data_IF_467962837554
#
_entry.id   IF_467962837554
#
_cell.length_a   1.000
_cell.length_b   1.000
_cell.length_c   1.000
_cell.angle_alpha   90.00
_cell.angle_beta   90.00
_cell.angle_gamma   90.00
#
_symmetry.space_group_name_H-M   'P 1'
#
loop_
_entity.id
_entity.type
_entity.pdbx_description
1 polymer ?
#
# COMPACT_ATOMS: atom_id res chain seq x y z
N UNK A 1 -35.21 -56.74 -2.39
CA UNK A 1 -34.46 -55.17 -2.85
C UNK A 1 -33.36 -56.00 -3.56
N UNK A 2 -33.42 -55.45 -4.77
CA UNK A 2 -32.26 -55.69 -6.11
C UNK A 2 -31.09 -54.96 -5.93
N UNK A 3 -30.02 -55.85 -5.31
CA UNK A 3 -28.71 -55.08 -5.39
C UNK A 3 -28.37 -55.02 -6.79
N UNK A 4 -28.30 -53.55 -7.42
CA UNK A 4 -28.02 -52.80 -8.71
C UNK A 4 -26.23 -52.99 -8.18
N UNK A 5 -26.38 -54.40 -8.96
CA UNK A 5 -24.30 -54.09 -9.31
C UNK A 5 -23.64 -53.09 -10.67
N UNK A 6 -23.18 -52.10 -9.75
CA UNK A 6 -22.58 -51.33 -10.36
C UNK A 6 -21.36 -51.60 -11.09
N UNK A 7 -20.62 -51.59 -12.32
CA UNK A 7 -19.87 -51.84 -12.99
C UNK A 7 -18.24 -51.39 -12.18
N UNK A 8 -17.39 -52.31 -12.06
CA UNK A 8 -16.39 -52.23 -11.59
C UNK A 8 -15.46 -50.90 -12.35
N UNK A 9 -15.49 -50.22 -13.47
CA UNK A 9 -15.18 -49.13 -14.57
C UNK A 9 -15.84 -47.72 -14.19
N UNK A 10 -16.83 -47.86 -13.11
CA UNK A 10 -17.60 -46.83 -12.60
C UNK A 10 -17.20 -46.39 -11.46
N UNK A 11 -16.62 -47.02 -10.44
CA UNK A 11 -15.81 -46.97 -9.03
C UNK A 11 -14.69 -46.10 -9.55
N UNK A 12 -13.74 -46.87 -10.78
CA UNK A 12 -12.44 -46.13 -11.70
C UNK A 12 -13.33 -44.67 -11.84
N UNK A 13 -13.47 -44.22 -13.00
CA UNK A 13 -14.11 -43.56 -13.34
C UNK A 13 -14.41 -42.37 -11.68
N UNK A 14 -15.13 -42.69 -11.13
CA UNK A 14 -15.28 -41.86 -10.06
C UNK A 14 -14.06 -41.68 -9.04
N UNK A 15 -13.03 -42.38 -9.16
CA UNK A 15 -12.25 -42.41 -8.64
C UNK A 15 -10.82 -41.39 -9.23
N UNK A 16 -10.94 -41.29 -10.36
CA UNK A 16 -10.31 -40.16 -11.41
C UNK A 16 -10.74 -38.96 -11.19
N UNK A 17 -12.39 -38.56 -11.49
CA UNK A 17 -13.14 -37.67 -10.92
C UNK A 17 -12.50 -36.74 -9.76
N UNK A 18 -13.05 -37.89 -8.77
CA UNK A 18 -12.16 -37.16 -7.38
C UNK A 18 -10.92 -36.75 -6.77
N UNK A 19 -9.87 -37.47 -8.19
CA UNK A 19 -8.30 -36.88 -8.28
C UNK A 19 -8.04 -35.50 -8.77
N UNK A 20 -8.97 -35.45 -9.80
CA UNK A 20 -9.03 -34.52 -10.42
C UNK A 20 -9.21 -32.99 -9.66
N UNK A 21 -10.45 -33.83 -9.05
CA UNK A 21 -11.36 -32.29 -8.32
C UNK A 21 -10.23 -31.83 -6.80
N UNK A 22 -9.76 -33.02 -6.79
CA UNK A 22 -8.47 -32.49 -5.32
C UNK A 22 -6.80 -31.48 -5.71
N UNK A 23 -7.23 -32.25 -6.88
CA UNK A 23 -5.87 -31.57 -7.59
C UNK A 23 -6.02 -30.07 -8.27
N UNK A 24 -7.57 -29.88 -8.74
CA UNK A 24 -8.15 -28.25 -8.89
C UNK A 24 -8.39 -27.64 -7.51
N UNK A 25 -8.50 -28.07 -6.74
CA UNK A 25 -8.70 -27.41 -5.12
C UNK A 25 -7.57 -27.29 -4.77
N UNK A 26 -6.44 -27.86 -4.68
CA UNK A 26 -5.32 -27.21 -4.38
C UNK A 26 -4.59 -26.76 -5.19
N UNK A 27 -4.61 -26.22 -6.53
CA UNK A 27 -3.90 -25.25 -7.44
C UNK A 27 -4.87 -24.19 -7.09
N UNK A 28 -6.13 -23.84 -7.31
CA UNK A 28 -6.99 -22.79 -6.65
C UNK A 28 -6.64 -22.14 -5.10
N UNK A 29 -6.18 -23.12 -4.12
CA UNK A 29 -5.17 -22.68 -2.63
C UNK A 29 -4.50 -21.78 -3.01
N UNK A 30 -3.89 -22.75 -3.70
CA UNK A 30 -2.05 -22.31 -3.92
C UNK A 30 -2.57 -20.90 -4.41
N UNK A 31 -3.03 -20.78 -5.91
CA UNK A 31 -3.02 -19.36 -6.55
C UNK A 31 -3.50 -18.22 -5.31
N UNK A 32 -4.82 -18.37 -4.97
CA UNK A 32 -5.52 -17.52 -4.03
C UNK A 32 -4.31 -17.27 -2.59
N UNK A 33 -3.27 -18.05 -2.20
CA UNK A 33 -2.32 -17.38 -1.69
C UNK A 33 -1.05 -17.32 -2.10
N UNK A 34 -0.95 -17.13 -3.45
CA UNK A 34 0.01 -16.49 -4.14
C UNK A 34 -0.59 -15.16 -4.74
N UNK A 35 -1.73 -15.00 -4.91
CA UNK A 35 -2.05 -13.43 -5.53
C UNK A 35 -2.24 -13.23 -3.74
N UNK A 36 -2.43 -13.55 -3.02
CA UNK A 36 -2.62 -12.63 -2.16
C UNK A 36 -1.37 -12.46 -1.48
N UNK A 37 -0.75 -13.31 -1.53
CA UNK A 37 0.95 -12.64 -0.98
C UNK A 37 1.39 -11.80 -2.25
N UNK A 38 0.85 -11.49 -3.39
CA UNK A 38 1.77 -10.83 -3.88
C UNK A 38 0.62 -9.51 -3.99
N UNK A 39 -0.93 -8.86 -3.37
CA UNK A 39 -1.33 -7.99 -3.65
C UNK A 39 -0.47 -7.11 -2.09
N UNK A 40 -0.27 -8.19 -1.11
CA UNK A 40 0.25 -7.66 -0.59
C UNK A 40 1.89 -7.30 0.00
N UNK A 41 2.49 -7.65 -1.15
CA UNK A 41 3.91 -7.41 -1.73
C UNK A 41 4.27 -5.83 -1.85
N UNK A 42 5.10 -5.92 -0.80
CA UNK A 42 5.92 -4.53 -0.87
C UNK A 42 5.87 -3.32 -1.94
N UNK A 43 5.95 -4.18 -3.25
CA UNK A 43 5.79 -3.13 -4.66
C UNK A 43 4.35 -3.14 -5.05
N UNK A 44 3.16 -3.48 -4.56
CA UNK A 44 1.88 -3.14 -4.58
C UNK A 44 0.86 -2.72 -3.87
N UNK A 45 1.38 -2.00 -2.44
CA UNK A 45 0.91 -1.37 -1.59
C UNK A 45 0.43 -0.28 -1.83
N UNK A 46 0.83 0.67 -2.48
CA UNK A 46 1.09 2.14 -2.77
C UNK A 46 1.11 2.63 -4.04
N UNK A 47 1.09 1.54 -5.23
CA UNK A 47 1.07 1.62 -6.70
C UNK A 47 -0.09 2.56 -6.64
N UNK A 48 -1.25 2.81 -6.23
CA UNK A 48 -2.50 3.46 -6.29
C UNK A 48 -2.02 5.05 -5.87
N UNK A 49 -0.48 5.23 -5.59
CA UNK A 49 -0.37 6.93 -5.51
C UNK A 49 0.51 6.73 -6.88
N UNK A 50 1.28 8.22 -7.22
CA UNK A 50 2.32 8.65 -8.00
C UNK A 50 3.17 8.83 -6.94
N UNK A 51 4.75 7.60 -7.44
CA UNK A 51 6.03 7.53 -6.45
C UNK A 51 7.03 8.85 -7.42
N UNK A 52 7.26 9.57 -6.29
CA UNK A 52 8.33 10.38 -6.77
C UNK A 52 9.49 9.78 -6.34
N UNK A 53 10.80 10.16 -6.81
CA UNK A 53 11.93 9.27 -6.38
C UNK A 53 13.07 10.38 -5.64
N UNK A 54 13.91 9.93 -5.29
CA UNK A 54 15.12 10.67 -4.46
C UNK A 54 15.43 11.72 -5.43
N UNK A 55 15.98 11.44 -6.31
CA UNK A 55 16.86 12.55 -7.28
C UNK A 55 15.63 13.45 -8.12
N UNK A 56 14.15 13.21 -8.36
CA UNK A 56 13.29 13.93 -8.64
C UNK A 56 12.24 15.21 -7.40
N UNK A 57 12.62 14.71 -6.30
CA UNK A 57 11.85 15.46 -5.52
C UNK A 57 12.08 17.11 -5.19
N UNK A 58 13.23 17.57 -5.34
CA UNK A 58 13.20 18.76 -5.33
C UNK A 58 12.62 19.58 -6.57
N UNK A 59 12.96 19.02 -7.44
CA UNK A 59 12.45 19.54 -8.46
C UNK A 59 10.51 19.61 -8.65
N UNK A 60 10.50 18.26 -8.29
CA UNK A 60 8.82 18.20 -8.08
C UNK A 60 8.30 19.34 -7.01
N UNK A 61 9.10 19.92 -5.72
CA UNK A 61 8.59 20.55 -4.83
C UNK A 61 8.68 22.18 -5.54
N UNK A 62 9.45 22.23 -6.21
CA UNK A 62 9.71 23.21 -6.78
C UNK A 62 8.60 23.88 -8.10
N UNK A 63 8.19 22.69 -8.86
CA UNK A 63 7.69 22.88 -10.23
C UNK A 63 5.56 22.70 -9.47
N UNK A 64 5.60 22.42 -8.09
CA UNK A 64 4.28 22.16 -7.53
C UNK A 64 3.90 22.98 -6.31
N UNK A 65 3.22 23.64 -6.08
CA UNK A 65 2.73 24.33 -5.45
C UNK A 65 1.99 23.63 -4.07
N UNK A 66 1.99 23.41 -2.61
CA UNK A 66 1.43 22.73 -1.53
C UNK A 66 1.39 21.11 -1.90
N UNK A 67 2.86 20.81 -1.75
CA UNK A 67 2.60 18.99 -2.51
C UNK A 67 2.92 18.07 -1.05
N UNK A 68 1.65 17.12 -1.18
CA UNK A 68 1.13 16.44 0.15
C UNK A 68 2.05 15.10 -0.45
N UNK A 69 2.88 14.96 0.20
CA UNK A 69 3.65 13.43 -0.04
C UNK A 69 3.47 12.54 1.33
N UNK A 70 3.21 11.28 0.63
CA UNK A 70 2.84 10.16 2.26
C UNK A 70 4.37 9.57 2.07
N UNK A 71 4.55 9.56 2.54
CA UNK A 71 6.57 8.73 3.15
C UNK A 71 6.74 7.08 4.03
N UNK A 72 7.10 6.15 3.46
CA UNK A 72 6.89 4.99 4.17
C UNK A 72 8.21 4.27 3.87
N UNK A 73 8.28 3.11 4.45
CA UNK A 73 9.01 2.01 4.05
C UNK A 73 8.11 0.72 3.53
N UNK A 74 8.25 0.41 2.44
CA UNK A 74 7.88 -0.56 1.80
C UNK A 74 8.05 -1.50 2.25
N UNK A 75 9.65 -1.70 2.71
CA UNK A 75 9.95 -3.21 3.19
C UNK A 75 9.59 -3.57 4.83
N UNK A 76 8.76 -2.78 5.59
CA UNK A 76 8.34 -2.51 7.08
C UNK A 76 6.68 -3.19 7.02
N UNK A 77 6.74 -4.58 6.97
CA UNK A 77 5.30 -5.35 7.00
C UNK A 77 4.56 -4.72 8.32
N UNK A 78 5.04 -4.08 9.08
CA UNK A 78 4.30 -3.51 10.65
C UNK A 78 2.90 -2.53 9.80
N UNK A 79 2.86 -1.99 9.13
CA UNK A 79 2.09 -1.21 8.27
C UNK A 79 1.31 -1.08 7.08
N UNK A 80 1.66 -2.59 7.30
CA UNK A 80 0.63 -3.32 6.02
C UNK A 80 -0.76 -3.28 6.47
N UNK A 81 -1.13 -3.05 7.32
CA UNK A 81 -2.86 -3.22 7.47
C UNK A 81 -3.06 -1.59 7.67
N UNK A 82 -2.43 -0.63 8.03
CA UNK A 82 -2.33 0.87 8.09
C UNK A 82 -2.84 0.98 6.45
N UNK A 83 -1.85 0.48 6.01
CA UNK A 83 -1.86 0.66 4.57
C UNK A 83 -2.37 0.67 3.40
N UNK A 84 -3.15 -0.79 3.77
CA UNK A 84 -4.14 -1.37 3.48
C UNK A 84 -6.15 -0.43 3.40
N UNK A 85 -6.20 0.39 5.08
CA UNK A 85 -7.02 0.89 5.43
C UNK A 85 -6.98 2.02 4.44
N UNK A 86 -5.70 2.69 4.67
CA UNK A 86 -5.15 3.88 4.35
C UNK A 86 -5.95 4.33 2.73
N UNK A 87 -5.38 3.12 1.77
CA UNK A 87 -5.53 2.74 0.50
C UNK A 87 -7.33 3.01 0.27
N UNK A 88 -7.93 2.12 1.00
CA UNK A 88 -9.30 2.55 0.66
C UNK A 88 -10.02 3.95 1.17
N UNK A 89 -9.81 4.47 1.89
CA UNK A 89 -9.86 5.86 2.36
C UNK A 89 -9.48 6.48 1.34
N UNK A 90 -8.75 7.00 0.82
CA UNK A 90 -8.14 7.43 -0.57
C UNK A 90 -8.72 7.53 -1.27
N UNK A 91 -8.88 6.50 -1.83
CA UNK A 91 -9.79 5.82 -3.16
C UNK A 91 -11.43 6.15 -2.64
N UNK A 92 -11.92 6.18 -1.79
CA UNK A 92 -13.49 6.35 -1.40
C UNK A 92 -13.29 7.95 -1.69
N UNK A 93 -12.74 8.71 -0.96
CA UNK A 93 -12.97 10.12 -0.66
C UNK A 93 -11.60 10.96 -2.17
N UNK A 94 -10.96 9.71 -3.11
CA UNK A 94 -10.54 10.66 -4.39
C UNK A 94 -9.74 11.46 -4.25
N UNK A 95 -8.76 11.26 -3.08
CA UNK A 95 -7.49 11.91 -2.90
C UNK A 95 -6.64 11.38 -3.41
N UNK A 96 -6.13 10.37 -4.50
CA UNK A 96 -4.75 9.47 -4.55
C UNK A 96 -4.80 10.60 -5.65
N UNK A 97 -5.21 11.53 -6.86
CA UNK A 97 -4.43 12.54 -7.59
C UNK A 97 -3.91 14.17 -6.37
N UNK A 98 -4.37 13.84 -5.61
CA UNK A 98 -3.41 14.95 -4.59
C UNK A 98 -2.43 14.67 -3.77
N UNK A 99 -1.79 13.09 -3.53
CA UNK A 99 -0.98 12.97 -2.91
C UNK A 99 -0.11 12.11 -3.84
N UNK A 100 1.50 12.55 -3.50
CA UNK A 100 2.48 11.55 -3.80
C UNK A 100 2.90 10.79 -3.02
N UNK A 101 3.52 9.74 -3.57
CA UNK A 101 4.45 8.62 -2.65
C UNK A 101 5.92 8.40 -2.87
N UNK A 102 6.31 8.50 -1.33
CA UNK A 102 8.01 8.55 -1.69
C UNK A 102 8.42 7.28 -0.65
N UNK A 103 8.81 6.01 -1.20
CA UNK A 103 9.27 4.93 -0.96
C UNK A 103 10.24 5.47 -0.31
N UNK A 104 10.53 5.25 1.01
CA UNK A 104 12.02 5.16 2.25
C UNK A 104 12.95 4.28 2.00
N UNK A 105 12.71 2.83 1.69
CA UNK A 105 13.10 1.97 1.65
C UNK A 105 14.16 2.02 0.26
N UNK A 106 13.73 2.67 -0.94
CA UNK A 106 14.06 3.12 -1.95
C UNK A 106 15.43 3.93 -1.98
N UNK A 107 15.38 5.30 -0.95
CA UNK A 107 16.23 6.00 -0.49
C UNK A 107 17.88 5.91 -0.45
N UNK A 108 18.56 6.39 -1.26
CA UNK A 108 19.97 5.98 -0.37
C UNK A 108 20.10 7.09 0.64
N UNK A 109 19.96 8.12 0.84
CA UNK A 109 20.75 8.93 1.88
C UNK A 109 18.71 9.72 2.70
N UNK A 110 18.70 9.16 3.95
CA UNK A 110 18.25 9.75 4.78
C UNK A 110 18.16 10.90 5.19
N UNK A 111 19.43 11.05 5.27
CA UNK A 111 19.99 12.65 5.83
C UNK A 111 19.83 13.85 4.48
N UNK A 112 19.94 13.57 3.46
CA UNK A 112 19.70 14.02 2.31
C UNK A 112 17.77 14.50 2.24
N UNK A 113 17.12 13.67 2.47
CA UNK A 113 15.63 13.59 2.36
C UNK A 113 15.27 14.76 3.45
N UNK A 114 15.78 14.76 5.11
CA UNK A 114 16.09 15.36 6.12
C UNK A 114 16.09 16.79 5.87
N UNK A 115 17.18 16.93 4.86
CA UNK A 115 17.83 18.28 4.95
C UNK A 115 16.54 18.93 3.75
N UNK A 116 16.12 18.35 3.00
CA UNK A 116 15.17 18.68 1.61
C UNK A 116 13.86 19.28 1.73
N UNK A 117 13.01 18.50 3.10
CA UNK A 117 12.38 18.38 4.23
C UNK A 117 12.07 19.46 5.25
N UNK A 118 13.44 20.40 5.56
CA UNK A 118 13.97 20.86 6.72
C UNK A 118 13.81 19.90 7.87
N UNK A 119 13.42 19.24 7.88
CA UNK A 119 13.31 18.20 9.31
C UNK A 119 14.27 17.35 10.32
N UNK A 120 14.20 17.93 11.05
CA UNK A 120 14.92 17.47 12.44
C UNK A 120 14.81 15.66 12.34
N UNK A 121 14.07 15.01 12.34
CA UNK A 121 13.71 13.48 12.68
C UNK A 121 12.55 13.29 11.20
N UNK A 122 12.86 12.34 11.17
CA UNK A 122 12.18 11.67 9.60
C UNK A 122 11.75 10.32 10.20
N UNK A 123 9.78 10.36 10.46
CA UNK A 123 9.26 9.19 10.62
C UNK A 123 8.32 9.45 9.92
N UNK A 124 8.11 8.02 9.88
CA UNK A 124 7.76 6.95 8.89
C UNK A 124 6.95 5.51 9.17
N UNK A 125 5.51 5.56 9.10
CA UNK A 125 5.02 6.12 8.10
C UNK A 125 4.39 7.57 8.52
N UNK A 126 4.17 8.96 7.41
CA UNK A 126 3.86 9.94 7.87
C UNK A 126 3.31 10.90 6.27
N UNK A 127 2.18 11.76 6.59
CA UNK A 127 2.37 12.78 5.83
C UNK A 127 2.85 14.16 6.10
N UNK A 128 3.62 14.58 4.64
CA UNK A 128 4.36 15.31 4.87
C UNK A 128 3.56 16.76 4.33
N UNK A 129 3.18 17.68 4.45
CA UNK A 129 2.71 18.81 3.42
C UNK A 129 3.84 19.94 3.58
N UNK A 130 4.13 20.28 2.27
CA UNK A 130 4.86 21.18 1.63
C UNK A 130 4.74 22.75 1.36
N UNK A 131 4.67 23.58 2.04
CA UNK A 131 3.79 25.06 1.24
C UNK A 131 5.26 25.65 0.36
N UNK A 132 4.69 26.39 -0.36
CA UNK A 132 5.40 27.33 -0.95
C UNK A 132 6.48 27.67 -0.72
N UNK A 133 6.16 28.15 0.06
CA UNK A 133 7.82 29.06 1.50
C UNK A 133 8.81 27.82 1.98
N UNK A 134 8.16 26.81 1.12
CA UNK A 134 8.97 25.34 1.79
C UNK A 134 9.27 25.12 2.96
N UNK A 135 8.59 25.51 3.89
CA UNK A 135 8.03 25.01 4.94
C UNK A 135 7.10 23.49 5.09
N UNK A 136 7.97 22.41 5.83
CA UNK A 136 7.43 21.35 5.53
C UNK A 136 6.55 20.99 7.00
N UNK A 137 4.98 20.63 7.12
CA UNK A 137 4.50 20.29 8.16
C UNK A 137 4.45 18.59 8.05
N UNK A 138 4.74 17.84 9.04
CA UNK A 138 4.55 16.55 9.22
C UNK A 138 3.22 16.27 9.93
N UNK A 139 2.53 15.15 9.69
CA UNK A 139 1.51 15.03 10.44
C UNK A 139 1.75 14.29 12.11
N UNK A 140 2.41 13.32 11.78
CA UNK A 140 2.96 12.38 13.12
C UNK A 140 4.39 12.95 13.72
N UNK A 141 4.29 13.16 14.51
CA UNK A 141 5.21 13.11 15.74
C UNK A 141 6.00 12.04 16.15
N UNK A 142 7.55 11.89 16.70
CA UNK A 142 7.72 10.66 17.42
C UNK A 142 6.80 10.19 18.40
N UNK A 143 6.30 8.94 18.86
CA UNK A 143 5.83 7.92 19.55
C UNK A 143 3.92 8.00 19.43
N UNK A 144 3.55 8.69 18.12
CA UNK A 144 2.37 8.52 17.94
C UNK A 144 1.61 7.30 17.70
N UNK A 145 0.41 7.30 17.76
CA UNK A 145 -0.36 5.91 17.39
C UNK A 145 -0.56 6.49 15.77
N UNK A 146 -0.41 5.87 14.57
CA UNK A 146 -0.81 5.86 13.24
C UNK A 146 -2.68 5.67 13.09
N UNK A 147 -3.13 6.26 12.67
CA UNK A 147 -4.48 6.14 12.27
C UNK A 147 -4.86 6.55 10.98
N UNK A 148 -5.55 5.56 9.99
CA UNK A 148 -5.45 6.27 8.51
C UNK A 148 -6.44 7.47 8.44
N UNK A 149 -7.54 7.37 9.44
CA UNK A 149 -8.72 8.36 9.49
C UNK A 149 -8.11 9.82 9.68
N UNK A 150 -6.72 9.85 10.46
CA UNK A 150 -6.04 11.20 10.23
C UNK A 150 -5.61 11.92 9.51
N UNK A 151 -5.12 10.63 8.37
CA UNK A 151 -4.35 10.96 7.12
C UNK A 151 -5.18 11.98 6.85
N UNK A 152 -6.22 10.97 6.05
CA UNK A 152 -7.59 11.48 5.62
C UNK A 152 -7.96 13.19 6.03
N UNK A 153 -8.19 12.98 7.17
CA UNK A 153 -8.67 14.32 7.93
C UNK A 153 -7.27 15.31 7.29
N UNK A 154 -6.49 15.48 7.99
CA UNK A 154 -5.14 16.10 7.59
C UNK A 154 -5.02 16.96 6.35
N UNK A 155 -5.39 15.40 5.18
CA UNK A 155 -5.08 16.16 3.87
C UNK A 155 -6.23 16.92 3.51
N UNK A 156 -6.84 17.02 3.70
CA UNK A 156 -8.83 17.17 3.51
C UNK A 156 -8.49 18.63 3.90
N UNK A 157 -8.40 18.74 5.43
CA UNK A 157 -8.06 20.13 6.42
C UNK A 157 -7.34 20.82 4.99
N UNK A 158 -5.93 20.08 4.87
CA UNK A 158 -5.01 21.16 3.92
C UNK A 158 -5.77 22.00 2.73
N UNK A 159 -6.69 20.61 2.15
CA UNK A 159 -7.22 20.89 1.05
C UNK A 159 -8.25 22.01 0.64
N UNK A 160 -8.76 21.96 1.90
CA UNK A 160 -10.09 23.06 2.34
C UNK A 160 -9.96 24.66 2.46
N UNK A 161 -8.49 24.79 2.87
CA UNK A 161 -7.76 26.10 3.17
C UNK A 161 -7.36 26.39 1.88
N UNK A 162 -6.94 26.11 0.99
CA UNK A 162 -6.62 26.84 -0.40
C UNK A 162 -7.77 27.19 -1.07
#
# INVERSE_FOLDING_TARGET
METRNIPHKNYIILGIITLVTFALLSYFVDFYHRQKAYESSIHTRMRFLSEVKESEIENYILDNHDVIIYISDSSDDNYQEFENQLKVLMNDQNLTKNVVYMDMHKISSEKNIKTIFQLDTLIYPNVLIVSDDAETNALYTENQERNPKEVIYYIQNHLEEE
#
